data_IF_019141881278
#
_entry.id   IF_019141881278
#
_cell.length_a   1.000
_cell.length_b   1.000
_cell.length_c   1.000
_cell.angle_alpha   90.00
_cell.angle_beta   90.00
_cell.angle_gamma   90.00
#
_symmetry.space_group_name_H-M   'P 1'
#
loop_
_entity.id
_entity.type
_entity.pdbx_description
1 polymer ?
#
# COMPACT_ATOMS: atom_id res chain seq x y z
N UNK A 1 20.66 0.98 -29.72
CA UNK A 1 19.69 1.98 -29.37
C UNK A 1 18.71 1.18 -28.41
N UNK A 2 18.76 2.15 -27.07
CA UNK A 2 17.68 2.12 -25.73
C UNK A 2 16.51 1.67 -26.16
N UNK A 3 16.12 0.24 -25.33
CA UNK A 3 14.61 -0.24 -25.50
C UNK A 3 14.06 0.67 -24.55
N UNK A 4 13.75 1.87 -24.69
CA UNK A 4 13.04 2.64 -23.62
C UNK A 4 11.56 2.20 -23.01
N UNK A 5 10.55 1.95 -23.92
CA UNK A 5 10.16 1.28 -23.64
C UNK A 5 9.88 -0.19 -22.81
N UNK A 6 11.23 -0.75 -22.83
CA UNK A 6 11.38 -2.04 -21.63
C UNK A 6 12.21 -1.52 -20.54
N UNK A 7 13.01 -0.71 -20.38
CA UNK A 7 12.99 0.67 -19.25
C UNK A 7 12.08 0.85 -19.10
N UNK A 8 10.97 1.82 -18.84
CA UNK A 8 10.32 1.63 -18.12
C UNK A 8 9.08 0.98 -17.98
N UNK A 9 8.69 -0.27 -18.35
CA UNK A 9 8.02 -1.19 -17.96
C UNK A 9 9.04 -1.82 -16.69
N UNK A 10 10.27 -2.30 -16.89
CA UNK A 10 10.68 -2.98 -16.13
C UNK A 10 10.95 -1.77 -14.49
N UNK A 11 10.95 -0.49 -14.26
CA UNK A 11 10.68 0.38 -13.19
C UNK A 11 9.64 -0.20 -12.86
N UNK A 12 8.33 -0.17 -13.84
CA UNK A 12 6.88 0.05 -13.34
C UNK A 12 6.75 -1.49 -12.66
N UNK A 13 7.24 -2.51 -12.99
CA UNK A 13 7.22 -3.91 -12.39
C UNK A 13 7.85 -3.89 -11.02
N UNK A 14 8.81 -3.28 -10.64
CA UNK A 14 9.54 -3.00 -9.44
C UNK A 14 8.73 -2.19 -8.40
N UNK A 15 8.15 -1.05 -9.37
CA UNK A 15 7.83 0.12 -8.24
C UNK A 15 6.38 -0.82 -7.63
N UNK A 16 5.72 -1.09 -8.74
CA UNK A 16 4.41 -2.18 -8.59
C UNK A 16 4.49 -3.46 -7.97
N UNK A 17 5.56 -3.72 -7.62
CA UNK A 17 5.82 -5.39 -6.52
C UNK A 17 5.98 -4.41 -5.14
N UNK A 18 6.66 -3.18 -5.14
CA UNK A 18 6.80 -3.34 -3.71
C UNK A 18 5.65 -2.33 -3.49
N UNK A 19 4.98 -1.85 -4.10
CA UNK A 19 3.84 -0.76 -3.71
C UNK A 19 3.00 -2.39 -3.26
N UNK A 20 2.79 -3.39 -4.18
CA UNK A 20 1.48 -3.96 -3.81
C UNK A 20 2.38 -5.22 -2.44
N UNK A 21 3.42 -5.06 -1.66
CA UNK A 21 4.23 -5.81 -0.54
C UNK A 21 3.33 -4.22 0.34
N UNK A 22 3.36 -3.26 0.03
CA UNK A 22 3.06 -2.48 1.29
C UNK A 22 1.72 -2.55 1.34
N UNK A 23 1.02 -2.67 0.43
CA UNK A 23 -0.54 -3.20 0.62
C UNK A 23 -0.81 -4.21 1.04
N UNK A 24 -0.05 -5.56 0.50
CA UNK A 24 -0.44 -6.77 1.40
C UNK A 24 -0.34 -6.88 2.93
N UNK A 25 1.31 -6.32 3.18
CA UNK A 25 1.24 -5.91 4.62
C UNK A 25 0.31 -5.44 5.65
N UNK A 26 0.02 -3.82 5.11
CA UNK A 26 -1.52 -3.13 5.00
C UNK A 26 -2.59 -4.28 5.42
N UNK A 27 -3.06 -5.02 4.86
CA UNK A 27 -3.96 -6.17 5.09
C UNK A 27 -3.87 -6.60 6.36
N UNK A 28 -3.16 -6.97 6.77
CA UNK A 28 -2.87 -7.55 8.08
C UNK A 28 -2.99 -6.74 9.65
N UNK A 29 -2.89 -5.21 9.20
CA UNK A 29 -2.71 -4.72 10.05
C UNK A 29 -4.30 -4.34 10.85
N UNK A 30 -4.46 -4.50 12.27
CA UNK A 30 -5.41 -4.14 13.52
C UNK A 30 -4.99 -2.58 12.86
N UNK A 31 -6.58 -2.01 12.98
CA UNK A 31 -6.85 -0.51 12.74
C UNK A 31 -6.03 -0.14 14.62
N UNK A 32 -5.42 1.00 14.45
CA UNK A 32 -5.21 1.74 16.05
C UNK A 32 -6.76 1.90 16.45
N UNK A 33 -7.44 1.94 16.54
CA UNK A 33 -8.86 1.95 17.43
C UNK A 33 -9.18 0.42 17.85
N UNK A 34 -8.94 -0.54 17.62
CA UNK A 34 -9.34 -1.62 18.20
C UNK A 34 -7.91 -2.04 18.86
N UNK A 35 -8.34 -2.22 20.45
CA UNK A 35 -7.93 -3.52 20.94
C UNK A 35 -7.81 -4.39 21.66
N UNK A 36 -7.12 -5.16 21.08
CA UNK A 36 -7.66 -7.22 22.09
C UNK A 36 -7.34 -6.78 23.71
N UNK A 37 -8.42 -7.43 24.27
CA UNK A 37 -7.64 -7.22 25.70
C UNK A 37 -8.13 -9.08 25.94
N UNK A 38 -6.87 -9.65 25.86
CA UNK A 38 -6.37 -11.55 26.23
C UNK A 38 -7.12 -11.47 27.41
N UNK A 39 -7.02 -10.58 28.55
CA UNK A 39 -8.04 -11.18 29.77
C UNK A 39 -9.42 -11.15 29.85
N UNK A 40 -9.66 -10.45 29.14
CA UNK A 40 -11.43 -10.37 29.34
C UNK A 40 -12.04 -11.20 27.63
N UNK A 41 -11.00 -11.84 26.84
CA UNK A 41 -11.25 -11.91 25.25
C UNK A 41 -12.54 -11.35 25.11
N UNK A 42 -12.25 -9.92 25.05
CA UNK A 42 -13.01 -8.80 24.54
C UNK A 42 -12.29 -7.82 23.32
N UNK A 43 -12.81 -7.21 22.42
CA UNK A 43 -12.20 -6.54 21.60
C UNK A 43 -13.17 -5.16 22.23
N UNK A 44 -11.60 -3.58 22.38
CA UNK A 44 -12.62 -2.76 23.08
C UNK A 44 -12.37 -1.99 21.80
N UNK A 45 -13.18 -0.66 21.61
CA UNK A 45 -13.12 0.28 20.71
C UNK A 45 -12.71 1.27 20.89
N UNK A 46 -11.84 2.34 21.31
CA UNK A 46 -11.72 3.42 21.36
C UNK A 46 -11.36 4.59 20.31
N UNK A 47 -12.65 5.02 19.96
CA UNK A 47 -12.58 6.38 19.33
C UNK A 47 -12.28 7.62 19.48
N UNK A 48 -11.20 7.67 19.32
CA UNK A 48 -11.10 9.11 19.57
C UNK A 48 -10.75 9.72 18.29
N UNK A 49 -11.79 11.16 17.39
CA UNK A 49 -11.45 11.08 16.38
C UNK A 49 -10.32 12.46 15.62
N UNK A 50 -9.58 12.77 16.54
CA UNK A 50 -8.42 13.56 16.36
C UNK A 50 -7.34 11.94 16.01
N UNK A 51 -7.22 10.75 15.92
CA UNK A 51 -6.27 10.06 16.63
C UNK A 51 -6.66 8.88 15.91
N UNK A 52 -7.59 8.32 15.25
CA UNK A 52 -8.23 7.68 14.64
C UNK A 52 -7.53 7.31 13.12
N UNK A 53 -6.67 6.37 12.78
CA UNK A 53 -5.88 6.32 11.46
C UNK A 53 -6.24 4.56 11.14
N UNK A 54 -7.11 4.77 10.23
CA UNK A 54 -7.75 3.83 9.66
C UNK A 54 -6.64 2.82 8.44
N UNK A 55 -6.02 3.66 8.05
CA UNK A 55 -4.67 3.09 6.90
C UNK A 55 -3.34 3.75 7.65
N UNK A 56 -2.29 3.07 7.27
CA UNK A 56 -0.77 3.06 8.04
C UNK A 56 -0.43 4.20 6.78
N UNK A 57 0.59 4.51 7.31
CA UNK A 57 1.64 5.05 6.24
C UNK A 57 2.39 4.18 5.19
N UNK A 58 2.45 2.90 5.28
CA UNK A 58 2.69 1.71 4.63
C UNK A 58 1.84 1.48 3.96
N UNK A 59 0.10 1.55 4.12
CA UNK A 59 -1.12 1.26 3.34
C UNK A 59 -0.71 2.28 2.19
N UNK A 60 -0.75 3.51 2.88
CA UNK A 60 -0.60 4.74 1.73
C UNK A 60 0.40 4.83 0.48
N UNK A 61 1.29 4.44 1.34
CA UNK A 61 3.13 4.60 -0.08
C UNK A 61 2.53 3.01 -0.46
N UNK A 62 2.25 2.45 -0.27
CA UNK A 62 1.99 1.20 -1.50
C UNK A 62 0.79 1.41 -2.33
N UNK A 63 -0.35 2.17 -2.00
CA UNK A 63 -1.35 2.71 -2.92
C UNK A 63 -0.83 3.68 -4.10
N UNK A 64 -0.27 4.17 -3.25
CA UNK A 64 0.75 5.38 -4.30
C UNK A 64 2.06 4.61 -5.34
N UNK A 65 2.75 3.84 -5.30
CA UNK A 65 3.47 2.99 -5.73
C UNK A 65 2.68 2.15 -7.03
N UNK A 66 1.42 1.48 -6.44
CA UNK A 66 0.41 1.41 -7.49
C UNK A 66 0.34 1.96 -8.83
N UNK A 67 -0.27 3.31 -8.08
CA UNK A 67 -0.55 3.63 -9.05
C UNK A 67 0.49 4.29 -10.08
N UNK A 68 1.41 4.63 -10.00
CA UNK A 68 2.95 5.13 -9.90
C UNK A 68 3.10 3.93 -11.24
N UNK A 69 2.85 2.86 -10.54
CA UNK A 69 3.34 1.64 -11.60
C UNK A 69 2.20 1.55 -12.18
N UNK A 70 1.06 1.73 -12.14
CA UNK A 70 0.36 1.49 -13.73
C UNK A 70 0.86 2.42 -14.57
N UNK A 71 0.56 3.71 -13.82
CA UNK A 71 1.05 5.24 -15.00
C UNK A 71 2.29 4.80 -15.93
N UNK A 72 3.68 4.11 -15.33
CA UNK A 72 4.64 3.57 -16.06
C UNK A 72 4.29 2.63 -16.98
N UNK A 73 3.54 1.68 -17.03
CA UNK A 73 3.13 0.37 -17.72
C UNK A 73 2.35 1.07 -18.49
N UNK A 74 1.37 1.92 -18.62
CA UNK A 74 0.86 2.73 -19.84
C UNK A 74 1.50 3.59 -20.60
N UNK A 75 2.48 4.28 -19.92
CA UNK A 75 3.31 4.97 -20.72
C UNK A 75 4.27 4.17 -21.47
N UNK A 76 5.05 2.79 -21.34
CA UNK A 76 5.34 2.21 -21.86
C UNK A 76 4.64 1.20 -23.20
N UNK A 77 3.64 1.59 -23.17
CA UNK A 77 2.61 1.23 -23.75
C UNK A 77 2.45 1.71 -25.06
N UNK A 78 2.83 3.17 -24.64
CA UNK A 78 2.26 4.31 -25.51
C UNK A 78 3.14 4.31 -26.77
N UNK A 79 4.45 4.50 -26.02
CA UNK A 79 5.88 4.84 -26.91
C UNK A 79 6.53 3.63 -27.40
#
# INVERSE_FOLDING_TARGET
MVEYDVVIAMIGYIVGAFGGLLIFIELFQVPNYVRYKPKLNRYDVEIKPTEVQQYTLAGRVGALMIAIAFSLEFIAILI
#
